data_IF_307712305790
#
_entry.id   IF_307712305790
#
_cell.length_a   1.000
_cell.length_b   1.000
_cell.length_c   1.000
_cell.angle_alpha   90.00
_cell.angle_beta   90.00
_cell.angle_gamma   90.00
#
_symmetry.space_group_name_H-M   'P 1'
#
loop_
_entity.id
_entity.type
_entity.pdbx_description
1 polymer ?
#
# COMPACT_ATOMS: atom_id res chain seq x y z
N UNK A 1 -33.51 55.41 22.79
CA UNK A 1 -35.22 55.49 21.82
C UNK A 1 -34.68 56.31 20.80
N UNK A 2 -35.12 55.70 19.77
CA UNK A 2 -35.59 55.75 18.23
C UNK A 2 -33.77 56.67 17.74
N UNK A 3 -33.58 56.34 16.74
CA UNK A 3 -34.26 56.58 15.46
C UNK A 3 -34.54 57.78 14.38
N UNK A 4 -33.72 58.16 13.43
CA UNK A 4 -33.42 57.20 12.14
C UNK A 4 -32.63 57.72 11.15
N UNK A 5 -32.00 57.02 9.97
CA UNK A 5 -31.04 57.96 8.80
C UNK A 5 -32.12 58.45 7.68
N UNK A 6 -32.06 59.17 7.92
CA UNK A 6 -32.64 60.02 6.16
C UNK A 6 -31.77 60.28 5.10
N UNK A 7 -31.79 59.44 4.44
CA UNK A 7 -31.22 59.45 2.78
C UNK A 7 -31.63 61.20 2.10
N UNK A 8 -30.30 61.25 1.25
CA UNK A 8 -30.18 61.84 0.13
C UNK A 8 -29.06 62.66 -0.14
N UNK A 9 -28.20 62.64 -1.13
CA UNK A 9 -27.75 63.21 -2.48
C UNK A 9 -27.50 64.72 -2.25
N UNK A 10 -26.20 65.02 -3.07
CA UNK A 10 -25.66 64.82 -4.34
C UNK A 10 -24.33 65.13 -4.46
N UNK A 11 -23.27 64.53 -4.83
CA UNK A 11 -21.77 64.64 -5.30
C UNK A 11 -20.88 64.47 -6.21
N UNK A 12 -21.64 64.76 -7.76
CA UNK A 12 -20.71 64.56 -8.79
C UNK A 12 -19.82 63.77 -9.25
N UNK A 13 -19.93 62.64 -10.02
CA UNK A 13 -19.09 61.87 -10.62
C UNK A 13 -18.78 62.28 -12.00
N UNK A 14 -18.31 62.25 -12.86
CA UNK A 14 -17.88 62.98 -14.25
C UNK A 14 -17.92 61.35 -14.93
N UNK A 15 -18.68 61.71 -16.13
CA UNK A 15 -18.65 60.42 -17.19
C UNK A 15 -18.03 60.42 -18.04
N UNK A 16 -17.48 59.22 -18.41
CA UNK A 16 -16.13 59.21 -19.45
C UNK A 16 -16.82 58.82 -20.35
N UNK A 17 -17.20 59.36 -22.08
CA UNK A 17 -17.61 59.48 -23.21
C UNK A 17 -17.40 57.89 -23.42
N UNK A 18 -18.31 57.32 -24.54
CA UNK A 18 -17.90 56.58 -25.20
C UNK A 18 -16.83 55.92 -26.09
N UNK A 19 -15.45 55.76 -26.21
CA UNK A 19 -14.47 54.80 -26.53
C UNK A 19 -14.67 54.24 -27.63
N UNK A 20 -14.70 54.96 -29.01
CA UNK A 20 -14.90 54.04 -30.20
C UNK A 20 -13.71 53.01 -30.65
N UNK A 21 -14.09 51.82 -29.69
CA UNK A 21 -13.46 50.60 -30.32
C UNK A 21 -12.81 50.30 -31.20
N UNK A 22 -11.90 50.90 -32.48
CA UNK A 22 -11.34 50.32 -33.30
C UNK A 22 -10.97 48.96 -33.47
N UNK A 23 -11.41 47.89 -34.04
CA UNK A 23 -10.33 46.20 -33.68
C UNK A 23 -8.85 46.42 -34.74
N UNK A 24 -8.22 47.54 -34.08
CA UNK A 24 -6.76 47.18 -35.15
C UNK A 24 -6.32 45.59 -34.83
N UNK A 25 -6.70 45.31 -36.58
CA UNK A 25 -6.29 43.48 -36.92
C UNK A 25 -4.94 43.74 -36.75
N UNK A 26 -3.95 43.57 -35.89
CA UNK A 26 -2.55 43.07 -36.42
C UNK A 26 -2.40 41.71 -35.96
N UNK A 27 -2.62 41.06 -37.45
CA UNK A 27 -1.79 40.15 -37.79
C UNK A 27 -0.42 39.70 -37.19
N UNK A 28 -0.21 39.37 -35.78
CA UNK A 28 0.77 38.28 -35.30
C UNK A 28 0.72 37.07 -34.97
N UNK A 29 1.26 36.37 -35.71
CA UNK A 29 1.14 34.67 -35.45
C UNK A 29 0.87 34.25 -33.88
N UNK A 30 -0.33 33.15 -34.03
CA UNK A 30 -0.16 32.05 -33.36
C UNK A 30 1.31 31.13 -33.56
N UNK A 31 2.00 31.33 -32.78
CA UNK A 31 2.90 30.56 -32.70
C UNK A 31 1.98 29.83 -31.22
N UNK A 32 1.55 28.43 -31.77
CA UNK A 32 0.98 27.38 -31.08
C UNK A 32 2.54 26.61 -30.25
N UNK A 33 2.55 26.60 -29.46
CA UNK A 33 3.86 25.81 -29.20
C UNK A 33 3.39 23.98 -29.29
N UNK A 34 4.29 23.92 -30.63
CA UNK A 34 4.34 22.69 -30.88
C UNK A 34 4.96 21.93 -30.68
N UNK A 35 4.34 20.58 -30.00
CA UNK A 35 5.32 19.39 -30.07
C UNK A 35 6.15 19.13 -28.74
N UNK A 36 5.52 18.83 -27.40
CA UNK A 36 5.56 17.51 -27.05
C UNK A 36 4.71 16.73 -27.07
N UNK A 37 4.90 15.20 -28.06
CA UNK A 37 4.03 14.12 -28.26
C UNK A 37 3.68 13.45 -26.59
N UNK A 38 2.48 14.39 -25.68
CA UNK A 38 2.29 14.10 -24.91
C UNK A 38 2.13 11.73 -24.80
N UNK A 39 2.59 11.60 -24.37
CA UNK A 39 2.35 9.95 -24.61
C UNK A 39 0.90 9.26 -24.01
N UNK A 40 0.21 10.09 -23.36
CA UNK A 40 -1.60 9.94 -22.94
C UNK A 40 -2.45 9.68 -24.15
N UNK A 41 -2.53 10.24 -24.99
CA UNK A 41 -3.08 9.66 -26.40
C UNK A 41 -2.96 8.35 -26.91
N UNK A 42 -1.45 8.06 -26.59
CA UNK A 42 -1.21 6.06 -26.85
C UNK A 42 -2.08 5.29 -25.67
N UNK A 43 -1.87 6.16 -24.52
CA UNK A 43 -2.72 4.99 -23.52
C UNK A 43 -3.74 5.24 -23.93
N UNK A 44 -4.10 6.57 -23.91
CA UNK A 44 -5.95 6.19 -24.39
C UNK A 44 -6.73 5.23 -25.46
N UNK A 45 -6.12 5.38 -26.55
CA UNK A 45 -6.52 5.07 -27.85
C UNK A 45 -6.07 3.16 -27.70
N UNK A 46 -5.22 2.82 -26.22
CA UNK A 46 -5.13 1.53 -26.27
C UNK A 46 -6.05 0.73 -25.15
N UNK A 47 -6.64 1.79 -24.40
CA UNK A 47 -7.72 1.48 -23.45
C UNK A 47 -9.15 1.42 -24.38
N UNK A 48 -9.42 2.48 -24.83
CA UNK A 48 -10.42 2.46 -26.46
C UNK A 48 -10.38 1.22 -26.97
N UNK A 49 -9.14 0.97 -27.69
CA UNK A 49 -9.06 -0.35 -28.38
C UNK A 49 -9.52 -1.59 -28.00
N UNK A 50 -9.34 -1.73 -26.26
CA UNK A 50 -9.63 -2.79 -25.25
C UNK A 50 -10.97 -2.89 -25.08
N UNK A 51 -11.50 -1.61 -24.90
CA UNK A 51 -13.09 -1.74 -24.64
C UNK A 51 -13.39 -1.67 -26.04
N UNK A 52 -13.18 -1.23 -26.87
CA UNK A 52 -13.87 -1.52 -28.61
C UNK A 52 -14.30 -2.49 -28.74
N UNK A 53 -13.89 -3.72 -28.38
CA UNK A 53 -14.15 -5.42 -28.38
C UNK A 53 -15.77 -5.63 -27.42
N UNK A 54 -16.46 -4.21 -27.01
CA UNK A 54 -17.18 -4.56 -26.23
C UNK A 54 -18.80 -4.41 -26.57
N UNK A 55 -19.04 -4.88 -27.98
CA UNK A 55 -20.18 -4.78 -28.74
C UNK A 55 -20.88 -5.90 -28.69
N UNK A 56 -22.14 -5.81 -27.49
CA UNK A 56 -23.17 -7.05 -27.80
C UNK A 56 -24.05 -6.03 -26.12
N UNK A 57 -25.11 -7.05 -26.36
CA UNK A 57 -26.28 -6.79 -25.10
C UNK A 57 -25.96 -7.16 -23.79
N UNK A 58 -26.61 -6.59 -22.96
CA UNK A 58 -26.35 -7.70 -21.56
C UNK A 58 -25.96 -8.50 -20.75
N UNK A 59 -26.22 -10.07 -22.10
CA UNK A 59 -25.45 -11.06 -21.64
C UNK A 59 -24.07 -10.97 -22.59
N UNK A 60 -23.78 -10.08 -22.92
CA UNK A 60 -22.43 -10.73 -23.70
C UNK A 60 -21.55 -9.62 -22.49
N UNK A 61 -21.80 -8.70 -22.24
CA UNK A 61 -21.45 -7.97 -21.15
C UNK A 61 -20.92 -8.57 -20.14
N UNK A 62 -21.64 -9.62 -19.27
CA UNK A 62 -21.59 -10.21 -18.52
C UNK A 62 -20.69 -11.29 -18.65
N UNK A 63 -20.79 -12.53 -19.88
CA UNK A 63 -19.86 -13.24 -20.29
C UNK A 63 -18.26 -13.15 -20.35
N UNK A 64 -18.62 -11.48 -21.30
CA UNK A 64 -16.71 -11.15 -21.10
C UNK A 64 -16.30 -10.66 -19.88
N UNK A 65 -17.08 -10.24 -19.07
CA UNK A 65 -16.61 -9.90 -17.74
C UNK A 65 -16.27 -11.10 -17.20
N UNK A 66 -17.40 -12.38 -17.18
CA UNK A 66 -16.61 -13.88 -16.45
C UNK A 66 -15.75 -14.18 -16.95
N UNK A 67 -15.47 -14.45 -18.42
CA UNK A 67 -13.85 -14.67 -19.06
C UNK A 67 -12.94 -14.06 -18.29
N UNK A 68 -12.98 -12.56 -18.69
CA UNK A 68 -12.07 -11.72 -17.97
C UNK A 68 -11.60 -11.79 -16.72
N UNK A 69 -12.69 -12.17 -15.85
CA UNK A 69 -11.80 -12.56 -14.16
C UNK A 69 -11.49 -13.93 -14.25
N UNK A 70 -12.18 -15.15 -14.73
CA UNK A 70 -11.46 -16.15 -14.88
C UNK A 70 -10.00 -16.42 -15.23
N UNK A 71 -9.90 -15.62 -16.37
CA UNK A 71 -8.19 -15.62 -16.84
C UNK A 71 -7.47 -14.46 -15.90
N UNK A 72 -7.91 -13.59 -15.33
CA UNK A 72 -7.12 -12.93 -13.89
C UNK A 72 -6.73 -13.89 -13.28
N UNK A 73 -8.10 -14.68 -12.35
CA UNK A 73 -7.37 -15.76 -11.42
C UNK A 73 -6.41 -16.39 -11.58
N UNK A 74 -6.57 -17.46 -12.80
CA UNK A 74 -5.40 -18.06 -13.91
C UNK A 74 -3.91 -17.55 -13.44
N UNK A 75 -3.65 -16.22 -13.93
CA UNK A 75 -2.86 -15.62 -14.15
C UNK A 75 -2.09 -15.61 -12.66
N UNK A 76 -3.23 -14.83 -11.38
CA UNK A 76 -2.94 -14.63 -10.21
C UNK A 76 -2.40 -16.44 -9.66
N UNK A 77 -3.21 -16.98 -10.04
CA UNK A 77 -3.29 -18.46 -9.64
C UNK A 77 -1.61 -19.11 -9.80
N UNK A 78 -1.00 -18.96 -11.30
CA UNK A 78 -0.06 -18.94 -11.64
C UNK A 78 1.10 -18.56 -11.50
N UNK A 79 1.10 -17.23 -11.15
CA UNK A 79 2.22 -16.42 -10.42
C UNK A 79 2.13 -17.48 -8.88
N UNK A 80 1.01 -17.13 -8.16
CA UNK A 80 1.60 -16.77 -6.67
C UNK A 80 1.53 -18.47 -6.18
N UNK A 81 1.18 -19.45 -6.76
CA UNK A 81 2.07 -20.92 -6.67
C UNK A 81 2.70 -21.74 -6.31
N UNK A 82 3.69 -20.99 -7.50
CA UNK A 82 5.11 -21.17 -7.75
C UNK A 82 5.88 -20.54 -6.29
N UNK A 83 5.95 -19.21 -6.51
CA UNK A 83 6.41 -18.74 -5.71
C UNK A 83 5.71 -19.01 -4.35
N UNK A 84 4.71 -19.59 -4.00
CA UNK A 84 4.37 -19.79 -2.44
C UNK A 84 5.62 -21.50 -2.33
N UNK A 85 5.57 -22.53 -3.09
CA UNK A 85 6.62 -23.42 -3.32
C UNK A 85 7.54 -23.12 -3.08
N UNK A 86 7.86 -22.11 -4.01
CA UNK A 86 9.43 -21.86 -3.70
C UNK A 86 9.78 -21.25 -2.22
N UNK A 87 9.77 -20.68 -1.66
CA UNK A 87 9.18 -19.91 -0.56
C UNK A 87 9.24 -21.10 0.65
N UNK A 88 7.96 -22.11 0.49
CA UNK A 88 8.13 -23.01 1.42
C UNK A 88 9.43 -24.07 1.09
N UNK A 89 9.87 -24.15 -0.09
CA UNK A 89 11.25 -24.84 0.16
C UNK A 89 12.37 -24.51 0.60
N UNK A 90 12.52 -22.97 0.56
CA UNK A 90 13.40 -21.90 0.97
C UNK A 90 12.98 -21.61 2.32
N UNK A 91 12.32 -22.03 3.07
CA UNK A 91 12.04 -21.82 4.48
C UNK A 91 13.02 -23.37 5.24
N UNK A 92 12.54 -24.29 4.66
CA UNK A 92 13.70 -25.36 4.99
C UNK A 92 14.94 -25.45 4.96
N UNK A 93 15.72 -23.82 3.83
CA UNK A 93 17.52 -24.04 4.09
C UNK A 93 17.78 -23.79 5.62
N UNK A 94 18.74 -23.86 5.57
CA UNK A 94 19.41 -23.57 7.19
C UNK A 94 19.30 -22.34 7.18
N UNK A 95 19.08 -21.72 6.42
CA UNK A 95 19.95 -19.41 6.26
C UNK A 95 18.70 -18.95 7.02
N UNK A 96 17.44 -19.60 7.26
CA UNK A 96 16.51 -19.11 8.14
C UNK A 96 17.27 -19.25 10.19
N UNK A 97 17.79 -20.61 10.18
CA UNK A 97 18.53 -20.44 11.80
C UNK A 97 19.60 -19.47 11.71
N UNK A 98 20.58 -19.27 10.41
CA UNK A 98 21.50 -17.90 10.70
C UNK A 98 21.19 -16.97 10.72
N UNK A 99 20.34 -16.51 9.87
CA UNK A 99 19.64 -15.30 10.11
C UNK A 99 19.54 -14.58 10.86
N UNK A 100 19.16 -15.48 12.48
CA UNK A 100 18.63 -15.27 13.71
C UNK A 100 19.91 -14.41 14.44
N UNK A 101 20.55 -14.54 14.21
CA UNK A 101 22.25 -13.44 14.60
C UNK A 101 22.11 -12.06 14.40
N UNK A 102 21.95 -12.09 13.17
CA UNK A 102 21.54 -10.87 12.58
C UNK A 102 20.38 -9.73 12.76
N UNK A 103 19.64 -10.65 13.03
CA UNK A 103 18.28 -10.07 13.26
C UNK A 103 18.10 -9.96 14.48
N UNK A 104 18.90 -10.20 15.44
CA UNK A 104 19.05 -10.12 16.69
C UNK A 104 18.78 -8.12 17.38
N UNK A 105 19.34 -7.26 16.87
CA UNK A 105 19.34 -5.87 17.02
C UNK A 105 18.11 -5.18 16.40
N UNK A 106 17.48 -6.12 15.55
CA UNK A 106 16.11 -4.96 15.24
C UNK A 106 15.19 -6.11 16.12
N UNK A 107 15.17 -7.03 16.78
CA UNK A 107 13.77 -7.69 17.39
C UNK A 107 14.11 -7.20 18.91
N UNK A 108 15.39 -6.47 19.10
CA UNK A 108 15.75 -5.99 20.56
C UNK A 108 14.75 -4.56 20.53
N UNK A 109 15.00 -3.95 19.09
CA UNK A 109 14.34 -3.02 18.68
C UNK A 109 12.56 -2.88 18.78
N UNK A 110 12.22 -3.95 18.55
CA UNK A 110 10.58 -3.99 18.75
C UNK A 110 10.17 -5.02 19.84
N UNK A 111 11.34 -5.29 20.90
CA UNK A 111 10.53 -5.58 22.14
C UNK A 111 10.64 -7.42 22.04
N UNK A 112 11.15 -7.95 21.36
CA UNK A 112 11.55 -9.20 21.42
C UNK A 112 12.52 -10.03 21.20
N UNK A 113 12.24 -11.72 21.76
CA UNK A 113 13.33 -12.12 22.20
C UNK A 113 13.19 -13.20 20.99
N UNK A 114 14.62 -14.25 21.27
CA UNK A 114 14.84 -15.03 20.08
C UNK A 114 13.88 -15.84 19.83
N UNK A 115 12.82 -16.50 20.82
CA UNK A 115 11.71 -17.72 20.34
C UNK A 115 10.91 -16.72 19.09
N UNK A 116 10.69 -15.60 19.21
CA UNK A 116 10.04 -14.94 18.09
C UNK A 116 10.53 -15.18 16.75
N UNK A 117 12.08 -14.75 16.46
CA UNK A 117 12.33 -15.16 15.48
C UNK A 117 11.66 -16.20 14.09
N UNK A 118 11.77 -16.70 14.01
CA UNK A 118 10.76 -18.19 13.58
C UNK A 118 9.26 -17.68 13.13
N UNK A 119 8.51 -17.18 13.84
CA UNK A 119 7.74 -16.93 13.87
C UNK A 119 7.01 -16.03 12.86
N UNK A 120 7.89 -14.67 13.18
CA UNK A 120 8.11 -13.49 12.80
C UNK A 120 8.51 -13.89 11.01
N UNK A 121 9.38 -14.54 10.56
CA UNK A 121 10.37 -14.86 9.35
C UNK A 121 9.33 -15.81 8.75
N UNK A 122 8.19 -16.60 9.15
CA UNK A 122 7.77 -17.62 8.42
C UNK A 122 6.18 -16.69 8.13
N UNK A 123 6.17 -15.70 9.07
CA UNK A 123 4.62 -14.70 9.05
C UNK A 123 4.89 -13.77 8.13
N UNK A 124 5.54 -13.18 7.49
CA UNK A 124 6.09 -12.34 7.00
C UNK A 124 6.44 -12.81 5.12
N UNK A 125 6.93 -14.78 5.12
CA UNK A 125 7.40 -15.12 3.84
C UNK A 125 5.72 -15.53 3.15
N UNK A 126 5.50 -16.52 4.56
CA UNK A 126 4.34 -17.70 4.13
C UNK A 126 2.69 -17.14 4.91
N UNK A 127 2.79 -16.13 5.20
CA UNK A 127 1.88 -15.63 5.93
C UNK A 127 1.43 -16.03 7.79
N UNK A 128 0.22 -15.54 7.49
CA UNK A 128 -0.16 -15.57 8.90
C UNK A 128 -0.92 -16.89 9.75
N UNK A 129 -0.76 -17.51 8.71
CA UNK A 129 -1.81 -18.81 9.21
C UNK A 129 -0.67 -19.65 9.78
N UNK A 130 0.91 -19.77 9.04
CA UNK A 130 2.00 -20.69 9.34
C UNK A 130 2.70 -20.06 10.67
N UNK A 131 2.68 -18.67 10.21
CA UNK A 131 3.36 -17.43 11.68
C UNK A 131 2.99 -18.11 12.91
N UNK A 132 1.09 -18.01 12.95
CA UNK A 132 0.52 -18.17 13.98
C UNK A 132 0.72 -19.70 14.51
N UNK A 133 0.61 -20.81 13.66
CA UNK A 133 0.59 -22.36 14.28
C UNK A 133 2.42 -22.07 14.95
N UNK A 134 3.23 -21.58 14.57
CA UNK A 134 4.61 -21.19 15.09
C UNK A 134 4.49 -20.51 16.19
N UNK A 135 3.49 -19.81 16.89
CA UNK A 135 3.17 -19.00 17.76
C UNK A 135 2.59 -19.72 19.03
N UNK A 136 1.54 -20.43 18.54
CA UNK A 136 1.34 -21.38 19.25
C UNK A 136 1.85 -22.18 19.73
N UNK A 137 2.50 -23.14 19.20
CA UNK A 137 3.32 -24.16 19.32
C UNK A 137 4.75 -23.47 20.55
N UNK A 138 5.20 -22.44 20.41
CA UNK A 138 6.28 -21.51 21.40
C UNK A 138 5.56 -21.06 22.18
N UNK A 139 4.28 -20.59 22.36
CA UNK A 139 3.26 -20.55 23.52
C UNK A 139 3.15 -21.37 24.54
N UNK A 140 2.09 -22.66 23.51
CA UNK A 140 2.44 -23.92 24.14
C UNK A 140 3.53 -24.51 25.27
N UNK A 141 4.44 -23.95 24.79
CA UNK A 141 6.32 -24.36 25.32
C UNK A 141 6.41 -23.46 26.26
N UNK A 142 5.81 -22.33 26.33
CA UNK A 142 6.53 -21.70 27.24
C UNK A 142 7.55 -20.80 26.98
N UNK A 143 8.14 -20.62 25.61
CA UNK A 143 9.03 -19.75 25.04
C UNK A 143 9.03 -18.28 24.86
N UNK A 144 7.90 -17.88 25.06
CA UNK A 144 7.59 -16.92 24.54
C UNK A 144 6.89 -15.96 25.65
N UNK A 145 6.81 -15.21 26.15
CA UNK A 145 6.02 -14.12 27.30
C UNK A 145 4.66 -13.70 26.86
N UNK A 146 3.69 -13.54 27.43
CA UNK A 146 2.23 -12.92 27.05
C UNK A 146 2.68 -11.74 26.08
N UNK A 147 3.92 -10.67 26.51
CA UNK A 147 3.99 -9.92 26.00
C UNK A 147 4.63 -9.88 24.21
N UNK A 148 5.67 -11.02 24.38
CA UNK A 148 5.74 -11.01 23.36
C UNK A 148 5.25 -12.07 22.20
N UNK A 149 4.54 -12.53 22.58
CA UNK A 149 3.27 -13.49 21.88
C UNK A 149 2.03 -11.91 20.90
N UNK A 150 1.66 -11.56 21.77
CA UNK A 150 1.19 -9.86 21.41
C UNK A 150 1.95 -9.33 20.59
N UNK A 151 3.35 -9.19 20.33
CA UNK A 151 3.96 -8.19 19.83
C UNK A 151 4.29 -9.08 18.45
N UNK A 152 4.80 -9.95 18.59
CA UNK A 152 4.97 -10.65 17.59
C UNK A 152 3.19 -11.09 16.43
N UNK A 153 2.04 -11.42 17.62
CA UNK A 153 0.91 -11.12 16.62
C UNK A 153 0.85 -9.70 16.11
N UNK A 154 1.00 -8.77 16.43
CA UNK A 154 1.07 -7.29 16.38
C UNK A 154 1.24 -7.08 15.22
N UNK A 155 2.35 -7.41 15.12
CA UNK A 155 3.38 -7.38 14.50
C UNK A 155 2.97 -7.96 12.95
N UNK A 156 2.95 -9.30 12.71
CA UNK A 156 2.29 -10.19 11.82
C UNK A 156 0.74 -9.64 11.40
N UNK A 157 0.00 -9.54 12.34
CA UNK A 157 -1.03 -8.97 11.56
C UNK A 157 -1.06 -7.48 10.44
N UNK A 158 -0.07 -6.91 10.61
CA UNK A 158 0.31 -5.89 9.67
C UNK A 158 0.95 -5.76 8.62
N UNK A 159 2.25 -7.02 8.69
CA UNK A 159 2.91 -7.12 7.54
C UNK A 159 3.25 -8.79 7.14
N UNK A 160 2.13 -9.67 7.88
CA UNK A 160 1.96 -10.97 6.93
C UNK A 160 1.93 -10.88 5.62
N UNK A 161 2.53 -11.90 4.90
CA UNK A 161 2.86 -12.48 3.84
C UNK A 161 3.06 -10.83 2.67
N UNK A 162 4.19 -10.47 2.81
CA UNK A 162 4.72 -9.23 2.77
C UNK A 162 4.74 -9.12 1.00
N UNK A 163 5.80 -10.20 0.74
CA UNK A 163 5.97 -10.54 -0.54
C UNK A 163 5.16 -11.15 -1.50
N UNK A 164 4.37 -12.21 -1.16
CA UNK A 164 3.18 -12.22 -1.49
C UNK A 164 2.29 -11.21 -2.01
N UNK A 165 1.36 -10.45 -0.99
CA UNK A 165 0.69 -9.08 -1.31
C UNK A 165 1.42 -8.15 -1.99
N UNK A 166 2.76 -8.04 -1.91
CA UNK A 166 3.55 -6.91 -3.01
C UNK A 166 3.30 -7.55 -4.60
N UNK A 167 3.32 -8.87 -4.59
CA UNK A 167 3.91 -9.26 -5.87
C UNK A 167 2.35 -9.00 -6.53
N UNK A 168 1.43 -9.85 -5.88
CA UNK A 168 0.14 -9.46 -6.34
C UNK A 168 -0.32 -8.23 -6.82
N UNK A 169 -0.11 -7.16 -6.00
CA UNK A 169 -0.72 -5.71 -6.41
C UNK A 169 0.90 -5.67 -7.59
N UNK A 170 1.84 -5.82 -7.77
CA UNK A 170 2.83 -5.77 -8.74
C UNK A 170 2.41 -5.91 -10.07
N UNK A 171 1.53 -6.93 -10.09
CA UNK A 171 1.08 -8.03 -11.04
C UNK A 171 -0.41 -7.01 -11.62
N UNK A 172 -0.86 -6.56 -10.59
CA UNK A 172 -2.23 -5.45 -10.68
C UNK A 172 -1.73 -3.83 -11.61
N UNK A 173 -0.71 -3.52 -11.29
CA UNK A 173 0.29 -2.59 -11.99
C UNK A 173 0.48 -1.28 -10.75
N UNK A 174 0.33 -1.83 -9.94
CA UNK A 174 0.83 -1.13 -8.36
C UNK A 174 2.26 -0.67 -7.93
N UNK A 175 2.51 0.23 -7.51
CA UNK A 175 4.11 0.27 -6.88
C UNK A 175 4.56 -0.84 -5.93
N UNK A 176 5.62 -1.17 -6.60
CA UNK A 176 6.11 -2.10 -5.09
C UNK A 176 6.58 -1.54 -3.70
N UNK A 177 7.44 -0.02 -3.85
CA UNK A 177 8.29 -0.17 -3.23
C UNK A 177 7.49 1.20 -2.08
N UNK A 178 6.50 1.72 -2.77
CA UNK A 178 5.22 2.68 -1.79
C UNK A 178 5.06 1.28 -0.91
N UNK A 179 4.00 -0.24 -1.23
CA UNK A 179 3.06 -0.65 -0.74
C UNK A 179 4.49 -1.74 0.35
N UNK A 180 5.44 -1.62 0.15
CA UNK A 180 6.44 -2.59 0.76
C UNK A 180 6.91 -1.48 2.08
N UNK A 181 7.12 -0.40 1.71
CA UNK A 181 7.89 0.18 2.53
C UNK A 181 6.79 0.97 3.73
N UNK A 182 5.50 1.68 3.26
CA UNK A 182 4.30 1.55 3.66
C UNK A 182 3.99 0.41 5.03
N UNK A 183 3.53 -0.58 4.61
CA UNK A 183 3.42 -1.72 5.41
C UNK A 183 4.79 -2.06 6.25
N UNK A 184 5.92 -2.26 5.92
CA UNK A 184 7.32 -2.23 7.00
C UNK A 184 6.97 -1.37 7.70
N UNK A 185 7.21 0.04 7.81
CA UNK A 185 7.01 1.12 8.81
C UNK A 185 5.80 1.15 9.43
N UNK A 186 4.95 0.60 9.00
CA UNK A 186 3.28 1.06 10.01
C UNK A 186 3.57 -0.59 10.82
N UNK A 187 4.19 -1.59 10.01
CA UNK A 187 4.32 -2.64 11.11
C UNK A 187 5.55 -2.24 12.44
N UNK A 188 6.50 -1.86 12.01
CA UNK A 188 7.86 -1.32 13.05
C UNK A 188 7.15 -0.25 13.89
N UNK A 189 6.85 0.34 13.33
CA UNK A 189 6.38 1.83 13.98
C UNK A 189 5.50 1.40 15.06
N UNK A 190 4.35 0.31 14.67
CA UNK A 190 3.27 0.31 15.45
C UNK A 190 4.03 -0.59 16.76
N UNK A 191 4.89 -1.55 16.35
CA UNK A 191 5.25 -2.59 17.03
C UNK A 191 6.18 -2.10 18.05
N UNK A 192 6.87 -1.34 18.03
CA UNK A 192 8.26 -0.53 18.59
C UNK A 192 7.24 0.48 19.44
N UNK A 193 6.47 1.10 18.97
CA UNK A 193 5.84 2.30 20.13
C UNK A 193 5.17 1.07 21.24
N UNK A 194 4.21 0.16 20.71
CA UNK A 194 3.68 -0.48 21.94
C UNK A 194 4.68 -1.07 22.57
N UNK A 195 5.63 -1.79 21.99
CA UNK A 195 6.71 -2.40 22.88
C UNK A 195 7.23 -1.43 23.80
N UNK A 196 7.93 0.03 23.73
CA UNK A 196 7.80 1.03 24.48
C UNK A 196 6.85 1.48 25.52
N UNK A 197 5.21 1.41 25.15
CA UNK A 197 4.37 2.04 26.19
C UNK A 197 4.15 0.93 26.98
N UNK A 198 4.42 -0.63 26.87
CA UNK A 198 4.07 -1.61 27.39
C UNK A 198 5.59 -1.40 28.51
N UNK A 199 5.66 -2.02 29.65
CA UNK A 199 6.81 -2.08 30.59
C UNK A 199 6.69 -4.06 30.43
N UNK A 200 8.07 -4.31 30.26
CA UNK A 200 8.42 -5.91 29.69
C UNK A 200 8.10 -6.26 30.88
N UNK A 201 7.30 -7.40 30.83
CA UNK A 201 7.41 -8.66 32.08
C UNK A 201 9.00 -9.23 32.53
N UNK A 202 8.90 -9.66 33.59
CA UNK A 202 9.62 -9.93 34.70
C UNK A 202 10.61 -11.92 33.58
N UNK A 203 9.40 -11.97 32.96
CA UNK A 203 9.96 -13.74 32.43
C UNK A 203 10.52 -13.14 30.55
N UNK A 204 10.31 -12.02 30.06
CA UNK A 204 10.75 -11.50 28.79
C UNK A 204 11.96 -11.07 27.91
N UNK A 205 12.33 -11.56 28.96
CA UNK A 205 13.96 -11.77 28.52
C UNK A 205 15.18 -12.69 29.35
N UNK A 206 14.93 -14.05 28.85
CA UNK A 206 15.82 -15.43 29.15
C UNK A 206 16.26 -15.59 27.93
N UNK A 207 17.87 -15.15 27.91
CA UNK A 207 18.91 -15.62 26.86
C UNK A 207 19.15 -17.15 27.02
N UNK A 208 18.70 -17.86 26.20
CA UNK A 208 18.81 -19.60 26.21
C UNK A 208 20.39 -19.09 25.37
N UNK A 209 21.11 -20.01 26.16
CA UNK A 209 22.78 -20.01 26.03
C UNK A 209 22.82 -20.74 24.99
#
# INVERSE_FOLDING_TARGET
>A
MAGDPVWRHDGHRPQPGPRRWRPQQHRRSRRSPDLLPHPVGRYRRLADARDAGFGGGGMTIFWDALLGALMLCGKLVLIVVPLVVVFEVLRYAKVFRTLGSRTEPVMRGLGLGRSAILPLFTGIFLGIAYGAGIIIRSAAAGQMSRRELFLTGLFLATCHAVIEDVLIFVVLGGDAVMMLGLRLALAVLLTALLARLWKPDAGSIKPEV
#
